data_IF_962950045598
#
_entry.id   IF_962950045598
#
_cell.length_a   1.000
_cell.length_b   1.000
_cell.length_c   1.000
_cell.angle_alpha   90.00
_cell.angle_beta   90.00
_cell.angle_gamma   90.00
#
_symmetry.space_group_name_H-M   'P 1'
#
loop_
_entity.id
_entity.type
_entity.pdbx_description
1 polymer ?
#
# COMPACT_ATOMS: atom_id res chain seq x y z
N UNK A 1 -0.15 -39.40 17.74
CA UNK A 1 -0.75 -38.42 17.05
C UNK A 1 -0.24 -37.05 17.76
N UNK A 2 0.24 -36.01 16.93
CA UNK A 2 0.67 -34.92 17.74
C UNK A 2 -0.72 -33.58 17.63
N UNK A 3 -0.50 -32.91 18.55
CA UNK A 3 -1.67 -32.32 19.05
C UNK A 3 -2.03 -30.82 17.58
N UNK A 4 -2.48 -31.66 16.63
CA UNK A 4 -3.15 -30.44 15.84
C UNK A 4 -3.25 -29.45 15.59
N UNK A 5 -3.46 -28.73 17.02
CA UNK A 5 -3.91 -27.14 17.35
C UNK A 5 -3.03 -26.77 18.36
N UNK A 6 -2.55 -25.60 17.52
CA UNK A 6 -2.00 -24.69 18.29
C UNK A 6 -2.48 -23.18 18.72
N UNK A 7 -1.76 -22.54 19.46
CA UNK A 7 -1.62 -21.21 19.76
C UNK A 7 -0.83 -20.22 19.79
N UNK A 8 -1.47 -18.79 19.45
CA UNK A 8 -0.96 -17.37 19.61
C UNK A 8 -1.19 -16.73 20.35
N UNK A 9 -0.36 -16.07 20.99
CA UNK A 9 -0.81 -14.89 22.09
C UNK A 9 0.26 -13.82 22.54
N UNK A 10 -0.34 -12.79 23.42
CA UNK A 10 1.08 -11.44 23.15
C UNK A 10 1.94 -12.35 24.00
N UNK A 11 2.75 -12.15 23.95
CA UNK A 11 4.07 -12.04 25.23
C UNK A 11 3.82 -11.67 26.37
N UNK A 12 3.34 -9.73 25.93
CA UNK A 12 3.47 -9.01 27.72
C UNK A 12 2.19 -9.60 28.62
N UNK A 13 0.81 -10.03 28.14
CA UNK A 13 -0.37 -10.09 28.90
C UNK A 13 -1.15 -11.91 28.48
N UNK A 14 -0.82 -12.97 27.70
CA UNK A 14 -0.97 -13.80 26.96
C UNK A 14 -2.59 -13.63 26.69
N UNK A 15 -2.94 -12.57 26.21
CA UNK A 15 -4.07 -12.26 25.31
C UNK A 15 -4.37 -13.06 24.00
N UNK A 16 -4.88 -13.76 23.42
CA UNK A 16 -4.88 -14.55 22.45
C UNK A 16 -5.09 -13.36 21.18
N UNK A 17 -4.08 -14.08 20.39
CA UNK A 17 -3.73 -13.07 19.12
C UNK A 17 -4.65 -13.44 18.17
N UNK A 18 -6.00 -13.00 17.18
CA UNK A 18 -6.64 -13.23 15.83
C UNK A 18 -5.98 -13.02 14.92
N UNK A 19 -5.85 -13.37 13.37
CA UNK A 19 -5.67 -12.87 12.46
C UNK A 19 -3.46 -13.00 12.36
N UNK A 20 -3.20 -13.94 13.42
CA UNK A 20 -1.67 -14.25 12.72
C UNK A 20 -1.41 -15.19 11.62
N UNK A 21 -1.01 -14.75 10.26
CA UNK A 21 -0.62 -15.49 9.37
C UNK A 21 0.62 -16.79 9.73
N UNK A 22 0.26 -17.40 9.44
CA UNK A 22 1.52 -18.50 9.49
C UNK A 22 2.11 -19.21 8.58
N UNK A 23 3.23 -19.00 7.88
CA UNK A 23 3.62 -19.55 6.94
C UNK A 23 4.74 -20.07 6.38
N UNK A 24 5.17 -20.96 5.35
CA UNK A 24 6.60 -21.18 4.96
C UNK A 24 7.62 -20.73 4.27
N UNK A 25 8.55 -21.06 4.88
CA UNK A 25 9.93 -20.50 3.90
C UNK A 25 9.41 -19.67 2.45
N UNK A 26 8.56 -20.37 1.62
CA UNK A 26 8.18 -20.48 0.37
C UNK A 26 7.33 -19.10 0.34
N UNK A 27 6.79 -18.97 1.12
CA UNK A 27 5.52 -16.91 1.74
C UNK A 27 4.10 -17.46 1.38
N UNK A 28 4.32 -18.82 1.44
CA UNK A 28 2.38 -19.90 1.23
C UNK A 28 2.13 -19.55 2.68
N UNK A 29 0.88 -18.95 2.99
CA UNK A 29 0.04 -18.50 3.66
C UNK A 29 -0.27 -20.68 4.69
N UNK A 30 -0.33 -20.92 5.64
CA UNK A 30 -0.55 -22.48 5.89
C UNK A 30 -1.55 -22.30 6.86
N UNK A 31 -2.05 -21.40 7.78
CA UNK A 31 -3.08 -21.27 8.78
C UNK A 31 -3.03 -19.49 9.19
N UNK A 32 -4.26 -19.55 9.49
CA UNK A 32 -4.42 -18.13 10.36
C UNK A 32 -5.11 -18.48 11.59
N UNK A 33 -4.63 -17.73 12.75
CA UNK A 33 -5.38 -17.98 14.06
C UNK A 33 -6.42 -17.14 14.27
N UNK A 34 -7.66 -18.17 15.00
CA UNK A 34 -8.95 -17.31 14.96
C UNK A 34 -9.06 -16.60 16.06
N UNK A 35 -10.37 -15.82 16.61
CA UNK A 35 -10.51 -14.90 17.52
C UNK A 35 -9.73 -15.71 18.86
N UNK A 36 -9.65 -16.55 19.24
CA UNK A 36 -9.28 -17.29 20.30
C UNK A 36 -7.67 -17.51 20.13
N UNK A 37 -7.10 -16.94 19.32
CA UNK A 37 -5.79 -17.16 18.80
C UNK A 37 -5.24 -18.50 18.04
N UNK A 38 -6.22 -19.33 18.09
CA UNK A 38 -6.29 -20.75 17.59
C UNK A 38 -5.84 -21.12 16.14
N UNK A 39 -5.12 -22.16 15.85
CA UNK A 39 -4.68 -21.89 14.26
C UNK A 39 -4.15 -23.59 14.18
N UNK A 40 -4.53 -24.59 13.20
CA UNK A 40 -4.45 -26.25 12.82
C UNK A 40 -3.60 -25.95 11.77
N UNK A 41 -2.96 -27.06 11.79
CA UNK A 41 -1.56 -27.25 10.94
C UNK A 41 -2.56 -28.54 10.41
N UNK A 42 -3.45 -29.07 10.66
CA UNK A 42 -3.73 -30.77 9.91
C UNK A 42 -3.88 -30.93 8.46
N UNK A 43 -3.98 -30.02 7.91
CA UNK A 43 -4.17 -30.01 6.24
C UNK A 43 -2.60 -30.38 5.84
N UNK A 44 -1.54 -30.02 6.42
CA UNK A 44 -0.22 -30.10 6.47
C UNK A 44 0.71 -31.60 6.99
N UNK A 45 0.49 -32.88 7.08
CA UNK A 45 1.02 -34.17 7.15
C UNK A 45 1.94 -33.87 6.73
N UNK A 46 2.62 -33.14 5.98
CA UNK A 46 3.93 -33.24 5.18
C UNK A 46 4.85 -32.45 6.04
N UNK A 47 4.50 -31.78 6.87
CA UNK A 47 5.81 -30.54 7.71
C UNK A 47 6.55 -31.58 8.55
N UNK A 48 7.57 -31.43 8.22
CA UNK A 48 9.04 -32.08 8.76
C UNK A 48 9.46 -30.96 10.03
N UNK A 49 9.60 -31.69 11.49
CA UNK A 49 10.49 -30.97 12.53
C UNK A 49 11.03 -29.68 12.22
N UNK A 50 12.02 -30.38 11.18
CA UNK A 50 12.71 -29.09 11.21
C UNK A 50 12.96 -27.90 9.87
N UNK A 51 11.24 -27.61 9.66
CA UNK A 51 10.37 -27.20 8.91
C UNK A 51 10.50 -25.54 9.69
N UNK A 52 10.58 -24.58 9.23
CA UNK A 52 10.80 -22.96 9.88
C UNK A 52 9.17 -22.53 9.47
N UNK A 53 8.72 -21.89 10.93
CA UNK A 53 7.24 -21.56 10.75
C UNK A 53 7.65 -19.72 10.71
N UNK A 54 6.57 -19.42 9.99
CA UNK A 54 6.81 -18.00 9.80
C UNK A 54 5.66 -17.31 10.87
N UNK A 55 5.78 -16.60 11.43
CA UNK A 55 4.24 -15.74 12.42
C UNK A 55 4.86 -14.44 12.15
N UNK A 56 3.46 -14.02 11.31
CA UNK A 56 3.59 -12.50 11.16
C UNK A 56 2.04 -11.93 11.47
N UNK A 57 1.94 -10.54 12.17
CA UNK A 57 0.71 -9.63 12.44
C UNK A 57 1.22 -8.92 12.29
N UNK A 58 0.16 -7.46 12.20
CA UNK A 58 0.47 -6.12 11.82
C UNK A 58 1.39 -5.38 12.99
N UNK A 59 0.76 -5.81 14.14
CA UNK A 59 1.03 -5.15 15.88
C UNK A 59 2.37 -5.96 16.32
N UNK A 60 2.67 -6.83 15.95
CA UNK A 60 3.68 -7.50 16.72
C UNK A 60 4.85 -8.31 15.79
N UNK A 61 5.99 -7.72 16.13
CA UNK A 61 7.30 -8.72 15.41
C UNK A 61 7.14 -10.06 14.87
N UNK A 62 7.71 -9.80 13.98
CA UNK A 62 7.52 -11.21 13.36
C UNK A 62 8.69 -12.30 13.71
N UNK A 63 8.10 -13.64 14.02
CA UNK A 63 8.92 -14.31 14.43
C UNK A 63 9.25 -16.14 13.77
N UNK A 64 9.73 -16.70 13.55
CA UNK A 64 10.66 -18.00 13.40
C UNK A 64 10.54 -18.65 14.72
N UNK A 65 9.97 -20.12 14.08
CA UNK A 65 10.13 -21.12 15.16
C UNK A 65 10.01 -22.58 14.29
N UNK A 66 10.67 -23.32 14.65
CA UNK A 66 10.61 -24.41 13.79
C UNK A 66 9.43 -25.50 14.41
N UNK A 67 8.91 -26.32 13.36
CA UNK A 67 7.75 -27.11 14.06
C UNK A 67 8.11 -27.73 15.38
N UNK A 68 9.33 -28.35 15.11
CA UNK A 68 9.91 -29.10 16.42
C UNK A 68 9.73 -28.61 17.63
N UNK A 69 10.32 -27.07 17.75
CA UNK A 69 10.08 -26.02 18.77
C UNK A 69 8.89 -25.90 18.96
N UNK A 70 8.06 -25.81 18.03
CA UNK A 70 6.53 -25.26 18.13
C UNK A 70 5.44 -26.65 19.25
N UNK A 71 5.99 -27.69 18.93
CA UNK A 71 5.77 -28.62 19.98
C UNK A 71 6.52 -28.77 20.81
N UNK A 72 7.42 -28.82 21.26
CA UNK A 72 8.23 -28.39 22.70
C UNK A 72 7.79 -27.22 23.43
N UNK A 73 7.11 -26.56 22.83
CA UNK A 73 6.79 -24.88 23.49
C UNK A 73 4.99 -25.26 23.71
N UNK A 74 4.63 -26.68 23.94
CA UNK A 74 3.11 -26.97 24.15
C UNK A 74 2.44 -26.58 23.09
N UNK A 75 2.96 -25.84 21.60
CA UNK A 75 2.20 -25.66 20.54
C UNK A 75 1.35 -24.40 21.02
N UNK A 76 2.24 -23.52 21.72
CA UNK A 76 1.77 -21.82 21.92
C UNK A 76 3.07 -20.99 21.35
N UNK A 77 2.42 -20.22 21.18
CA UNK A 77 3.61 -18.96 20.33
C UNK A 77 3.10 -18.02 21.21
N UNK A 78 3.96 -17.35 21.37
CA UNK A 78 4.13 -15.47 22.07
C UNK A 78 4.97 -15.07 20.98
N UNK A 79 4.34 -13.63 21.00
CA UNK A 79 4.42 -12.87 19.78
C UNK A 79 4.96 -11.21 20.53
N UNK A 80 5.77 -10.87 20.63
CA UNK A 80 6.17 -9.77 21.19
C UNK A 80 5.47 -8.43 20.20
N UNK A 81 5.10 -7.37 21.19
CA UNK A 81 4.30 -6.14 20.59
C UNK A 81 5.36 -5.47 19.77
N UNK A 82 5.28 -4.84 18.71
CA UNK A 82 5.51 -3.85 17.83
C UNK A 82 5.71 -2.55 18.33
N UNK A 83 6.12 -1.77 19.31
CA UNK A 83 5.95 -0.86 19.91
C UNK A 83 6.81 0.20 19.08
N UNK A 84 7.41 0.01 17.73
CA UNK A 84 7.42 1.18 16.89
C UNK A 84 6.48 2.35 17.12
N UNK A 85 6.71 3.16 18.13
CA UNK A 85 5.82 4.60 17.75
C UNK A 85 5.80 5.54 16.28
N UNK A 86 5.16 5.18 16.07
CA UNK A 86 5.70 6.23 14.61
C UNK A 86 4.94 7.96 15.29
N UNK A 87 6.67 8.80 15.18
CA UNK A 87 6.50 9.93 15.83
C UNK A 87 5.21 10.69 15.83
N UNK A 88 4.19 10.52 17.05
CA UNK A 88 3.06 11.23 17.27
C UNK A 88 3.06 12.91 16.36
N UNK A 89 2.63 13.08 15.29
CA UNK A 89 2.23 13.93 14.90
C UNK A 89 0.97 14.76 15.92
N UNK A 90 1.10 15.19 16.70
CA UNK A 90 -0.12 15.92 17.89
C UNK A 90 -0.62 16.65 17.11
N UNK A 91 -1.40 16.55 16.14
CA UNK A 91 -2.58 17.92 15.19
C UNK A 91 -3.49 18.00 16.42
N UNK A 92 -2.65 18.81 17.27
CA UNK A 92 -3.63 19.90 18.44
C UNK A 92 -4.34 20.86 17.88
N UNK A 93 -5.50 20.32 17.65
CA UNK A 93 -6.98 21.10 17.26
C UNK A 93 -7.21 21.85 17.67
N UNK A 94 -6.57 22.86 18.62
CA UNK A 94 -7.22 24.28 19.16
C UNK A 94 -6.11 25.48 17.87
N UNK A 95 -5.98 25.23 16.92
CA UNK A 95 -6.12 26.53 15.95
C UNK A 95 -7.31 26.58 15.20
N UNK A 96 -7.26 27.64 15.60
CA UNK A 96 -8.54 28.30 14.75
C UNK A 96 -8.15 28.46 12.94
N UNK A 97 -9.10 27.54 12.45
CA UNK A 97 -8.97 27.02 10.86
C UNK A 97 -8.84 28.97 10.56
N UNK A 98 -7.69 28.86 9.85
CA UNK A 98 -7.87 30.45 9.24
C UNK A 98 -8.46 30.14 8.12
N UNK A 99 -9.73 31.75 8.20
CA UNK A 99 -10.74 31.87 6.77
C UNK A 99 -9.97 32.21 5.33
N UNK A 100 -8.95 32.46 5.51
CA UNK A 100 -8.02 31.77 4.31
C UNK A 100 -6.79 31.48 3.87
N UNK A 101 -6.66 30.73 3.05
CA UNK A 101 -5.26 30.18 2.66
C UNK A 101 -4.41 31.61 2.05
N UNK A 102 -3.11 30.76 2.28
CA UNK A 102 -2.10 31.34 1.97
C UNK A 102 -1.10 30.68 0.76
N UNK A 103 -1.36 31.39 -0.26
CA UNK A 103 -0.73 30.63 -1.36
C UNK A 103 0.60 31.20 -1.35
N UNK A 104 1.85 30.64 -1.45
CA UNK A 104 3.19 30.96 -2.34
C UNK A 104 3.38 30.07 -3.64
N UNK A 105 4.13 31.28 -4.78
CA UNK A 105 4.40 29.95 -5.87
C UNK A 105 5.75 29.57 -5.90
N UNK A 106 6.26 28.65 -5.92
CA UNK A 106 6.89 27.59 -5.63
C UNK A 106 7.74 27.58 -6.93
N UNK A 107 9.46 26.65 -7.33
CA UNK A 107 9.80 27.08 -8.22
C UNK A 107 9.24 25.63 -9.13
N UNK A 108 8.77 26.08 -10.27
CA UNK A 108 8.22 24.78 -11.16
C UNK A 108 8.82 23.95 -11.75
N UNK A 109 8.77 22.36 -11.52
CA UNK A 109 8.81 21.45 -12.17
C UNK A 109 8.72 21.95 -13.76
N UNK A 110 10.28 21.51 -14.46
CA UNK A 110 10.75 21.56 -15.72
C UNK A 110 9.62 21.38 -17.11
N UNK A 111 9.41 20.06 -16.32
CA UNK A 111 8.38 19.32 -17.51
C UNK A 111 6.64 18.83 -16.76
N UNK A 112 5.25 19.49 -17.23
CA UNK A 112 4.61 18.82 -16.01
C UNK A 112 4.27 17.27 -16.14
N UNK A 113 3.59 16.97 -15.16
CA UNK A 113 3.51 15.74 -14.67
C UNK A 113 2.28 15.21 -14.07
N UNK A 114 0.78 14.33 -14.76
CA UNK A 114 -0.04 14.38 -13.72
C UNK A 114 -0.26 12.62 -13.61
N UNK A 115 -0.95 12.30 -12.40
CA UNK A 115 -1.08 11.06 -12.15
C UNK A 115 0.22 10.36 -11.76
N UNK A 116 1.00 11.11 -11.08
CA UNK A 116 2.38 10.45 -10.56
C UNK A 116 2.27 10.30 -9.38
N UNK A 117 3.32 9.23 -9.01
CA UNK A 117 3.13 8.95 -7.06
C UNK A 117 4.05 9.90 -6.22
N UNK A 118 3.86 10.46 -5.26
CA UNK A 118 4.63 10.89 -3.91
C UNK A 118 4.87 10.35 -2.75
N UNK A 119 5.80 10.87 -2.54
CA UNK A 119 6.28 11.04 -0.78
C UNK A 119 6.93 11.91 -0.50
N UNK A 120 6.99 11.78 0.34
CA UNK A 120 7.86 13.18 1.83
C UNK A 120 8.51 12.19 2.39
N UNK A 121 9.74 12.44 2.42
CA UNK A 121 11.41 12.30 3.29
C UNK A 121 11.95 13.25 3.71
N UNK A 122 12.08 13.44 5.18
CA UNK A 122 12.89 14.39 5.39
C UNK A 122 12.81 15.95 5.07
N UNK A 123 12.00 16.34 4.70
CA UNK A 123 11.54 17.62 4.28
C UNK A 123 12.05 17.65 2.06
N UNK A 124 11.91 16.61 1.94
CA UNK A 124 11.74 16.53 0.77
C UNK A 124 10.99 15.50 -0.18
N UNK A 125 9.81 16.37 -0.96
CA UNK A 125 9.31 15.21 -1.92
C UNK A 125 9.67 14.87 -2.72
N UNK A 126 9.49 13.82 -3.20
CA UNK A 126 9.59 12.69 -4.18
C UNK A 126 8.61 12.53 -5.45
N UNK A 127 8.74 12.50 -6.32
CA UNK A 127 7.91 12.25 -7.55
C UNK A 127 8.20 11.35 -8.50
N UNK A 128 7.53 10.57 -8.71
CA UNK A 128 7.68 9.59 -9.63
C UNK A 128 6.66 9.30 -10.82
N UNK A 129 7.05 8.88 -11.86
CA UNK A 129 6.25 8.40 -13.42
C UNK A 129 5.50 9.67 -13.67
N UNK A 130 4.50 9.19 -13.77
CA UNK A 130 2.97 9.77 -14.03
C UNK A 130 3.11 10.49 -15.86
N UNK A 131 1.70 11.05 -16.29
CA UNK A 131 1.57 11.21 -17.41
C UNK A 131 2.25 12.90 -17.77
N UNK A 132 3.05 12.41 -18.49
CA UNK A 132 3.37 13.75 -19.46
C UNK A 132 2.63 13.62 -20.92
N UNK A 133 1.25 13.28 -20.73
CA UNK A 133 0.38 13.90 -22.29
C UNK A 133 -0.07 15.06 -22.08
N UNK A 134 0.23 16.17 -23.54
CA UNK A 134 -0.62 17.31 -23.25
C UNK A 134 -2.09 16.98 -24.08
N UNK A 135 -3.61 17.63 -23.50
CA UNK A 135 -4.33 17.81 -24.41
C UNK A 135 -4.23 17.99 -25.39
N UNK A 136 -5.07 17.95 -26.90
CA UNK A 136 -5.22 19.04 -27.86
C UNK A 136 -5.21 20.46 -27.70
N UNK A 137 -4.41 21.17 -27.33
CA UNK A 137 -4.89 22.32 -27.65
C UNK A 137 -5.20 22.37 -29.01
N UNK A 138 -6.83 22.59 -28.79
CA UNK A 138 -7.12 23.34 -30.59
C UNK A 138 -6.58 22.88 -31.43
N UNK A 139 -6.76 21.46 -32.31
CA UNK A 139 -6.54 21.14 -33.62
C UNK A 139 -8.05 21.07 -34.84
N UNK A 140 -8.04 21.92 -35.21
CA UNK A 140 -9.07 21.54 -36.35
C UNK A 140 -8.83 20.47 -36.99
N UNK A 141 -8.41 19.48 -36.54
CA UNK A 141 -8.07 17.75 -37.26
C UNK A 141 -8.92 17.10 -36.09
N UNK A 142 -9.83 16.34 -36.85
CA UNK A 142 -10.38 15.72 -36.51
C UNK A 142 -9.82 13.81 -36.36
N UNK A 143 -8.52 14.07 -35.75
CA UNK A 143 -8.02 12.70 -35.58
C UNK A 143 -7.93 12.82 -33.89
N UNK A 144 -9.30 11.97 -33.40
CA UNK A 144 -8.83 11.88 -31.95
C UNK A 144 -7.95 11.10 -31.22
N UNK A 145 -7.21 10.91 -31.51
CA UNK A 145 -4.95 9.71 -31.13
C UNK A 145 -5.07 10.71 -30.14
N UNK A 146 -5.21 10.41 -28.47
CA UNK A 146 -4.87 10.62 -27.62
C UNK A 146 -3.53 10.38 -27.54
N UNK A 147 -2.42 10.60 -27.64
CA UNK A 147 -1.36 9.81 -27.32
C UNK A 147 -0.69 9.81 -25.92
N UNK A 148 -1.34 8.79 -25.42
CA UNK A 148 -1.02 8.87 -23.89
C UNK A 148 0.65 8.57 -23.51
N UNK A 149 1.37 9.18 -22.81
CA UNK A 149 2.79 8.77 -22.63
C UNK A 149 3.41 8.94 -21.06
N UNK A 150 3.45 8.02 -20.75
CA UNK A 150 4.51 8.13 -18.99
C UNK A 150 5.35 8.19 -19.12
N UNK A 151 5.96 8.73 -17.83
CA UNK A 151 6.93 9.42 -17.48
C UNK A 151 8.09 7.93 -16.69
N UNK A 152 9.23 8.13 -17.04
CA UNK A 152 10.40 7.00 -16.33
C UNK A 152 10.99 7.74 -15.34
N UNK A 153 10.81 9.21 -15.07
CA UNK A 153 11.64 9.78 -14.41
C UNK A 153 11.41 10.04 -12.34
N UNK A 154 12.11 10.10 -11.83
CA UNK A 154 11.90 10.28 -10.32
C UNK A 154 12.52 11.70 -10.25
N UNK A 155 11.97 13.03 -9.91
CA UNK A 155 12.18 14.30 -9.32
C UNK A 155 12.52 14.16 -7.77
N UNK A 156 13.51 14.92 -7.19
CA UNK A 156 12.78 15.45 -5.83
C UNK A 156 13.10 16.63 -5.84
N UNK A 157 12.35 17.11 -4.81
CA UNK A 157 11.90 18.96 -4.67
C UNK A 157 12.78 18.84 -3.05
N UNK A 158 13.81 19.47 -2.77
CA UNK A 158 14.32 20.44 -1.54
C UNK A 158 13.12 21.41 -1.55
N UNK A 159 12.41 20.89 0.08
CA UNK A 159 11.17 22.79 0.53
C UNK A 159 12.31 23.45 1.17
N UNK A 160 13.07 22.99 1.53
CA UNK A 160 14.43 24.21 2.22
C UNK A 160 14.41 25.30 1.12
N UNK A 161 15.43 24.50 -0.03
CA UNK A 161 15.96 25.17 -1.28
C UNK A 161 15.12 25.67 -1.88
N UNK A 162 13.69 25.15 -2.14
CA UNK A 162 13.17 25.78 -3.23
C UNK A 162 13.70 24.93 -4.15
N UNK A 163 13.84 23.53 -4.56
CA UNK A 163 14.81 23.50 -5.56
C UNK A 163 14.63 22.17 -6.15
N UNK A 164 14.31 21.92 -7.47
CA UNK A 164 13.96 20.32 -8.26
C UNK A 164 15.74 19.83 -8.46
N UNK A 165 15.62 18.35 -8.37
CA UNK A 165 16.50 17.80 -8.67
C UNK A 165 16.14 16.91 -9.88
N UNK A 166 16.70 16.03 -10.74
CA UNK A 166 16.23 14.55 -11.36
C UNK A 166 16.85 13.52 -10.93
N UNK A 167 16.60 12.78 -10.32
CA UNK A 167 17.30 11.47 -9.51
C UNK A 167 17.67 10.64 -10.96
N UNK A 168 19.01 10.09 -10.75
CA UNK A 168 19.31 9.86 -12.51
C UNK A 168 19.19 8.33 -12.83
N UNK A 169 18.68 7.54 -11.99
CA UNK A 169 17.66 6.20 -12.28
C UNK A 169 16.38 6.10 -13.13
N UNK A 170 16.24 5.34 -14.19
CA UNK A 170 15.07 5.05 -15.32
C UNK A 170 14.09 3.94 -14.36
N UNK A 171 12.97 4.51 -14.10
CA UNK A 171 11.99 3.90 -13.61
C UNK A 171 10.81 3.46 -14.93
N UNK A 172 9.89 2.32 -14.48
CA UNK A 172 9.31 1.83 -15.32
C UNK A 172 8.40 3.28 -15.69
N UNK A 173 7.82 2.92 -17.27
CA UNK A 173 7.14 3.94 -17.73
C UNK A 173 5.26 3.99 -17.20
N UNK A 174 5.09 4.11 -16.46
CA UNK A 174 4.03 4.14 -15.29
C UNK A 174 3.58 5.37 -14.64
N UNK A 175 1.91 5.30 -15.38
CA UNK A 175 0.58 6.58 -14.27
C UNK A 175 -0.03 5.47 -13.63
N UNK A 176 -1.10 6.34 -12.81
CA UNK A 176 -1.65 6.06 -11.64
C UNK A 176 -1.55 5.07 -10.45
N UNK A 177 -0.48 5.42 -10.49
CA UNK A 177 0.34 3.87 -9.58
C UNK A 177 0.57 4.80 -7.98
N UNK A 178 0.58 4.13 -7.03
CA UNK A 178 1.52 4.58 -5.67
C UNK A 178 2.77 4.55 -5.21
N UNK A 179 3.23 5.01 -4.49
CA UNK A 179 4.12 4.91 -3.73
C UNK A 179 4.09 5.15 -2.42
N UNK A 180 5.28 4.36 -1.61
CA UNK A 180 5.16 4.47 0.49
C UNK A 180 6.99 4.66 0.21
N UNK A 181 7.31 5.40 1.72
CA UNK A 181 8.22 5.22 2.42
C UNK A 181 7.85 4.53 2.81
N UNK A 182 9.70 3.75 2.99
CA UNK A 182 9.85 2.83 4.36
C UNK A 182 11.30 2.85 4.38
N UNK A 183 11.83 2.43 5.84
CA UNK A 183 13.74 2.64 6.01
C UNK A 183 14.35 3.14 5.00
N UNK A 184 14.15 3.94 4.10
CA UNK A 184 15.48 4.68 3.82
C UNK A 184 15.15 4.20 2.16
N UNK A 185 14.12 3.46 1.76
CA UNK A 185 13.53 3.40 0.65
C UNK A 185 11.86 3.50 0.43
N UNK A 186 12.14 4.33 -1.20
CA UNK A 186 10.63 4.73 -1.50
C UNK A 186 10.14 2.94 -2.38
N UNK A 187 8.89 2.44 -2.58
CA UNK A 187 8.58 1.34 -3.20
C UNK A 187 7.32 1.92 -3.90
N UNK A 188 7.22 1.75 -5.15
CA UNK A 188 6.68 1.82 -6.20
C UNK A 188 6.18 0.78 -6.74
N UNK A 189 4.71 0.81 -6.55
CA UNK A 189 3.65 -0.38 -7.66
C UNK A 189 2.31 0.11 -7.97
N UNK A 190 1.70 -0.76 -8.74
CA UNK A 190 0.52 -0.53 -9.06
C UNK A 190 1.08 0.18 -10.37
N UNK A 191 -0.65 0.88 -11.06
CA UNK A 191 -0.79 1.58 -11.70
C UNK A 191 -0.85 0.75 -13.38
N UNK A 192 -0.77 1.83 -14.19
CA UNK A 192 -0.80 1.59 -15.70
C UNK A 192 0.38 1.70 -16.39
N UNK A 193 1.17 0.65 -17.63
CA UNK A 193 1.77 1.42 -18.51
C UNK A 193 0.96 1.36 -19.95
N UNK A 194 1.98 1.32 -21.20
CA UNK A 194 1.45 1.09 -22.33
C UNK A 194 2.03 -0.04 -22.81
N UNK A 195 1.64 -0.78 -23.97
CA UNK A 195 2.48 -1.37 -24.37
C UNK A 195 3.60 -0.64 -25.70
N UNK A 196 4.22 -1.42 -26.16
CA UNK A 196 5.43 -0.94 -27.10
C UNK A 196 4.71 0.12 -27.85
N UNK A 197 3.47 -0.57 -28.47
CA UNK A 197 2.74 0.10 -29.73
C UNK A 197 1.81 1.03 -28.80
N UNK A 198 1.68 1.35 -28.11
CA UNK A 198 1.23 2.17 -27.55
C UNK A 198 -0.34 2.30 -27.43
N UNK A 199 -0.99 1.22 -28.18
CA UNK A 199 -2.67 1.34 -28.40
C UNK A 199 -3.20 0.62 -27.10
N UNK A 200 -2.47 -0.60 -26.53
CA UNK A 200 -3.06 -0.98 -24.99
C UNK A 200 -2.65 -0.86 -23.59
N UNK A 201 -3.24 -0.21 -22.66
CA UNK A 201 -2.50 -0.39 -21.55
C UNK A 201 -2.73 -2.00 -20.93
N UNK A 202 -1.61 -2.11 -19.72
CA UNK A 202 -1.55 -3.09 -19.03
C UNK A 202 -1.60 -2.43 -17.56
N UNK A 203 -2.13 -2.77 -16.71
CA UNK A 203 -1.34 -3.06 -15.34
C UNK A 203 -0.60 -3.51 -15.33
N UNK A 204 0.35 -2.84 -14.34
CA UNK A 204 1.95 -3.16 -13.91
C UNK A 204 1.90 -3.87 -12.65
N UNK A 205 2.54 -5.14 -12.93
CA UNK A 205 2.61 -6.20 -12.02
C UNK A 205 4.10 -5.83 -11.41
N UNK A 206 4.52 -4.99 -11.75
CA UNK A 206 6.01 -4.78 -10.77
C UNK A 206 6.10 -4.05 -10.03
N UNK A 207 7.00 -3.92 -8.71
CA UNK A 207 7.17 -3.05 -7.70
C UNK A 207 8.74 -2.82 -8.20
N UNK A 208 8.72 -1.71 -8.09
CA UNK A 208 10.37 -0.86 -8.06
C UNK A 208 10.53 -0.38 -6.63
N UNK A 209 11.52 -0.32 -5.97
CA UNK A 209 12.08 -0.02 -4.82
C UNK A 209 13.34 0.71 -5.11
N UNK A 210 13.45 2.00 -4.30
CA UNK A 210 14.34 2.60 -4.66
C UNK A 210 15.40 3.04 -3.18
N UNK A 211 16.34 2.62 -3.28
CA UNK A 211 17.17 3.10 -1.65
C UNK A 211 17.62 4.45 -1.69
N UNK A 212 17.36 5.11 -1.14
CA UNK A 212 17.74 6.59 -1.37
C UNK A 212 19.07 6.50 -1.10
N UNK A 213 19.82 5.73 -0.13
CA UNK A 213 20.42 6.31 0.61
C UNK A 213 21.68 5.48 -0.11
N UNK A 214 21.99 3.82 -1.08
CA UNK A 214 22.78 3.22 -1.84
C UNK A 214 22.38 3.84 -3.17
N UNK A 215 21.42 4.73 -4.04
CA UNK A 215 20.77 5.42 -4.58
C UNK A 215 21.22 3.96 -5.60
N UNK A 216 20.00 2.85 -5.51
CA UNK A 216 19.72 1.92 -6.25
C UNK A 216 18.64 1.53 -6.27
N UNK A 217 18.23 0.78 -7.66
CA UNK A 217 16.50 0.21 -7.94
C UNK A 217 16.96 -0.91 -8.24
N UNK A 218 15.85 -1.71 -7.61
CA UNK A 218 15.75 -3.34 -8.16
C UNK A 218 13.82 -3.59 -8.57
N UNK A 219 13.84 -4.28 -8.84
CA UNK A 219 12.65 -4.79 -9.39
C UNK A 219 11.77 -6.30 -8.61
N UNK A 220 11.05 -6.14 -7.98
CA UNK A 220 10.28 -7.50 -7.25
C UNK A 220 8.61 -7.11 -8.20
N UNK A 221 8.21 -9.21 -8.16
CA UNK A 221 7.39 -9.21 -9.45
C UNK A 221 6.18 -9.95 -8.37
N UNK A 222 6.44 -9.63 -6.74
CA UNK A 222 5.26 -10.65 -5.87
C UNK A 222 4.07 -9.97 -5.64
N UNK A 223 4.08 -8.52 -6.67
CA UNK A 223 2.41 -7.94 -6.29
C UNK A 223 1.38 -8.66 -6.59
N UNK A 224 0.24 -8.80 -5.86
CA UNK A 224 -1.16 -9.77 -6.10
C UNK A 224 -2.27 -8.70 -5.80
N UNK A 225 -1.79 -7.46 -5.86
CA UNK A 225 -2.46 -6.09 -5.85
C UNK A 225 -2.97 -5.12 -7.13
N UNK A 226 -2.77 -5.96 -8.58
CA UNK A 226 -2.97 -5.21 -10.26
C UNK A 226 -3.73 -4.85 -9.93
N UNK A 227 -3.62 -3.34 -9.80
CA UNK A 227 -4.57 -2.13 -10.10
C UNK A 227 -4.13 -1.00 -10.57
N UNK A 228 -4.76 0.16 -10.93
CA UNK A 228 -4.68 1.69 -11.16
C UNK A 228 -5.79 1.85 -10.54
N UNK A 229 -5.02 3.36 -9.53
CA UNK A 229 -5.39 4.38 -8.94
C UNK A 229 -6.30 3.21 -7.61
N UNK A 230 -5.19 3.07 -7.29
CA UNK A 230 -5.84 2.28 -6.08
C UNK A 230 -4.89 2.89 -4.89
N UNK A 231 -5.83 3.12 -3.60
CA UNK A 231 -5.21 3.51 -2.57
C UNK A 231 -4.14 3.29 -1.33
N UNK A 232 -3.13 3.72 -0.85
CA UNK A 232 -2.11 2.52 -0.36
C UNK A 232 -1.89 4.05 0.92
N UNK A 233 -0.87 3.25 1.93
CA UNK A 233 -0.69 3.60 3.11
C UNK A 233 0.55 3.45 3.62
N UNK A 234 1.09 3.34 4.16
CA UNK A 234 2.08 3.04 5.25
C UNK A 234 1.74 3.06 6.47
N UNK A 235 1.76 1.53 7.56
CA UNK A 235 1.67 1.86 8.56
C UNK A 235 2.73 0.76 9.44
N UNK A 236 3.62 1.47 10.29
CA UNK A 236 4.45 0.67 10.93
C UNK A 236 5.45 -0.08 9.75
N UNK A 237 6.03 -1.60 9.63
CA UNK A 237 6.87 -2.22 9.03
C UNK A 237 5.68 -2.57 7.00
N UNK A 238 4.33 -2.12 7.65
CA UNK A 238 3.62 -2.83 6.35
C UNK A 238 3.07 -1.62 5.11
N UNK A 239 3.42 -1.89 3.97
CA UNK A 239 2.33 -0.88 3.10
C UNK A 239 0.65 -2.06 2.65
N UNK A 240 0.01 -0.46 3.52
CA UNK A 240 -1.54 -1.73 2.88
C UNK A 240 -1.94 -1.05 1.65
N UNK A 241 -2.68 -1.96 1.26
CA UNK A 241 -3.06 -1.52 -0.53
C UNK A 241 -4.34 -1.98 -0.94
N UNK A 242 -5.34 -0.88 -1.25
CA UNK A 242 -7.00 -0.94 -1.44
C UNK A 242 -7.39 -0.74 -2.71
N UNK A 243 -8.60 -1.40 -2.83
CA UNK A 243 -9.10 -0.91 -4.38
C UNK A 243 -8.72 -0.67 -5.15
N UNK A 244 -8.85 0.71 -5.88
CA UNK A 244 -8.65 0.81 -7.35
C UNK A 244 -8.97 -0.20 -8.49
N UNK A 245 -8.80 0.51 -9.87
CA UNK A 245 -9.48 -0.45 -11.17
C UNK A 245 -8.64 -1.62 -11.21
N UNK A 246 -9.24 -2.76 -11.62
CA UNK A 246 -8.49 -4.43 -12.07
C UNK A 246 -8.40 -3.83 -13.24
N UNK A 247 -9.11 -3.33 -14.09
CA UNK A 247 -9.87 -3.85 -15.76
C UNK A 247 -10.83 -2.76 -16.21
N UNK A 248 -10.48 -2.18 -17.28
CA UNK A 248 -11.37 -1.58 -18.47
C UNK A 248 -12.24 -2.50 -18.72
N UNK A 249 -13.30 -1.86 -19.12
CA UNK A 249 -14.10 -2.64 -19.76
C UNK A 249 -13.79 -1.89 -21.50
N UNK A 250 -14.45 -2.28 -22.96
CA UNK A 250 -14.72 -2.10 -24.04
C UNK A 250 -15.21 -0.50 -24.28
N UNK A 251 -16.54 -0.54 -23.31
CA UNK A 251 -17.36 0.82 -22.86
C UNK A 251 -16.51 2.01 -21.92
N UNK A 252 -15.10 1.80 -21.58
CA UNK A 252 -14.66 2.41 -20.76
C UNK A 252 -15.06 2.82 -19.22
N UNK A 253 -16.00 1.69 -19.17
CA UNK A 253 -16.06 1.20 -17.62
C UNK A 253 -15.16 0.59 -16.99
N UNK A 254 -14.61 1.22 -15.70
CA UNK A 254 -13.51 0.51 -14.66
C UNK A 254 -14.52 -0.19 -13.98
N UNK A 255 -13.70 -2.05 -13.80
CA UNK A 255 -14.12 -2.38 -12.96
C UNK A 255 -13.22 -2.60 -11.53
N UNK A 256 -14.02 -1.67 -10.77
CA UNK A 256 -13.43 -1.64 -9.56
C UNK A 256 -13.25 -2.79 -8.68
N UNK A 257 -12.31 -3.38 -7.83
CA UNK A 257 -11.83 -3.72 -6.64
C UNK A 257 -12.25 -3.40 -5.50
N UNK A 258 -12.25 -4.46 -4.38
CA UNK A 258 -13.13 -4.42 -3.32
C UNK A 258 -12.14 -4.84 -2.18
N UNK A 259 -10.84 -5.41 -3.01
CA UNK A 259 -9.49 -5.99 -2.02
C UNK A 259 -8.86 -4.90 -1.37
N UNK A 260 -8.00 -5.97 -0.20
CA UNK A 260 -7.18 -4.84 0.76
C UNK A 260 -6.19 -6.17 1.11
N UNK A 261 -4.83 -5.67 0.00
CA UNK A 261 -3.87 -6.16 0.71
C UNK A 261 -2.73 -6.17 1.88
N UNK A 262 -2.26 -6.10 2.41
CA UNK A 262 -0.27 -5.56 3.68
C UNK A 262 0.43 -6.22 3.03
N UNK A 263 1.76 -5.47 2.84
CA UNK A 263 2.76 -6.04 2.24
C UNK A 263 3.52 -5.89 3.12
N UNK A 264 4.42 -6.63 3.81
CA UNK A 264 5.32 -6.57 4.77
C UNK A 264 6.50 -6.23 4.30
N UNK A 265 6.78 -4.73 4.65
CA UNK A 265 7.82 -4.45 3.78
C UNK A 265 9.68 -4.67 4.16
N UNK A 266 9.63 -5.48 5.45
CA UNK A 266 10.61 -5.81 5.92
C UNK A 266 10.91 -7.56 5.77
N UNK A 267 9.96 -8.47 5.70
CA UNK A 267 9.95 -9.44 4.88
C UNK A 267 9.54 -9.76 3.98
N UNK A 268 9.14 -9.09 2.99
CA UNK A 268 8.64 -9.18 1.65
C UNK A 268 7.03 -10.07 1.30
N UNK A 269 6.33 -10.15 2.29
CA UNK A 269 5.25 -11.16 2.87
C UNK A 269 4.62 -10.23 2.32
N UNK A 270 3.19 -10.77 1.52
CA UNK A 270 1.97 -10.27 1.49
C UNK A 270 0.60 -10.69 1.69
N UNK A 271 -0.57 -10.62 2.13
CA UNK A 271 -1.68 -10.78 2.97
C UNK A 271 -3.01 -10.65 2.49
N UNK A 272 -3.86 -11.00 2.20
CA UNK A 272 -4.75 -10.78 1.56
C UNK A 272 -5.77 -9.83 3.45
N UNK A 273 -5.61 -8.99 3.78
CA UNK A 273 -6.54 -7.95 4.61
C UNK A 273 -8.01 -8.07 4.54
N UNK A 274 -8.26 -8.76 4.14
CA UNK A 274 -10.07 -8.48 3.67
C UNK A 274 -10.52 -7.98 2.38
N UNK A 275 -11.87 -7.33 2.08
CA UNK A 275 -12.62 -6.69 2.20
C UNK A 275 -13.04 -5.48 2.26
N UNK A 276 -13.20 -4.15 1.30
CA UNK A 276 -13.66 -2.99 1.68
C UNK A 276 -15.53 -3.00 1.48
N UNK A 277 -16.04 -2.30 2.27
CA UNK A 277 -17.38 -2.68 2.01
C UNK A 277 -18.18 -2.32 0.52
N UNK A 278 -17.26 -1.28 -0.26
CA UNK A 278 -17.67 -0.76 -1.30
C UNK A 278 -16.65 -0.60 -2.12
N UNK A 279 -16.76 -1.58 -3.58
CA UNK A 279 -15.72 -1.28 -4.61
C UNK A 279 -15.71 0.03 -4.73
N UNK A 280 -14.17 0.42 -5.05
CA UNK A 280 -13.71 1.84 -5.39
C UNK A 280 -12.21 2.05 -5.72
N UNK A 281 -12.05 3.30 -5.96
CA UNK A 281 -10.47 4.04 -6.44
C UNK A 281 -10.71 5.08 -5.25
N UNK A 282 -10.21 4.65 -4.02
CA UNK A 282 -10.28 5.73 -2.69
C UNK A 282 -9.08 7.09 -3.07
N UNK A 283 -8.94 7.48 -2.91
CA UNK A 283 -8.01 8.47 -1.89
C UNK A 283 -8.22 7.92 -0.52
N UNK A 284 -7.05 7.80 0.06
CA UNK A 284 -6.78 7.46 0.93
C UNK A 284 -5.65 8.20 2.00
N UNK A 285 -6.07 8.18 3.78
CA UNK A 285 -4.78 8.84 4.57
C UNK A 285 -5.09 7.87 6.08
N UNK A 286 -3.49 8.28 6.32
CA UNK A 286 -3.38 7.38 7.54
C UNK A 286 -3.97 8.40 8.65
N UNK A 287 -4.38 7.96 9.74
CA UNK A 287 -4.37 9.41 10.57
C UNK A 287 -4.35 8.15 12.01
N UNK A 288 -3.16 8.24 12.59
CA UNK A 288 -2.84 7.09 14.17
C UNK A 288 -2.91 5.74 13.19
N UNK A 289 -4.15 4.99 13.76
CA UNK A 289 -4.34 3.21 13.40
C UNK A 289 -5.63 3.07 12.65
N UNK A 290 -5.80 4.72 11.98
CA UNK A 290 -7.14 4.44 11.21
C UNK A 290 -7.08 4.99 9.49
N UNK A 291 -7.11 4.06 9.11
CA UNK A 291 -6.76 4.76 7.13
C UNK A 291 -8.77 5.02 6.80
N UNK A 292 -8.54 6.27 6.49
CA UNK A 292 -9.62 6.92 6.13
C UNK A 292 -9.66 7.02 4.59
N UNK A 293 -10.99 6.36 3.84
CA UNK A 293 -11.19 6.12 2.88
C UNK A 293 -12.15 7.60 2.02
N UNK A 294 -11.47 8.84 1.38
CA UNK A 294 -12.20 9.62 1.18
C UNK A 294 -12.68 10.22 -0.41
N UNK A 295 -13.78 10.18 -0.82
CA UNK A 295 -14.23 10.38 -1.81
C UNK A 295 -14.46 8.66 -2.87
N UNK A 296 -15.14 8.54 -3.75
CA UNK A 296 -15.65 7.25 -4.58
C UNK A 296 -15.58 7.68 -6.12
N UNK A 297 -14.39 7.78 -6.95
CA UNK A 297 -14.47 7.25 -8.02
C UNK A 297 -15.04 6.71 -9.20
N UNK A 298 -15.96 5.90 -8.33
CA UNK A 298 -17.00 4.94 -9.19
C UNK A 298 -18.61 5.75 -8.49
N UNK A 299 -18.93 6.72 -9.18
CA UNK A 299 -20.18 7.51 -9.11
C UNK A 299 -20.55 8.56 -8.57
N UNK A 300 -19.21 9.20 -7.71
CA UNK A 300 -19.47 10.44 -7.22
C UNK A 300 -19.92 9.81 -5.15
N UNK A 301 -19.48 9.10 -4.96
CA UNK A 301 -20.07 9.20 -3.46
C UNK A 301 -19.45 10.13 -2.28
N UNK A 302 -19.83 10.26 -1.09
CA UNK A 302 -19.69 11.66 -0.69
C UNK A 302 -19.11 11.03 0.74
N UNK A 303 -19.66 9.50 1.31
CA UNK A 303 -18.63 8.89 2.56
C UNK A 303 -17.39 8.53 2.36
N UNK A 304 -17.15 9.11 3.92
CA UNK A 304 -15.62 8.87 4.44
C UNK A 304 -15.91 7.47 5.50
N UNK A 305 -15.53 7.27 4.91
CA UNK A 305 -15.14 5.27 5.40
C UNK A 305 -14.18 5.05 6.17
N UNK A 306 -13.81 4.71 7.51
CA UNK A 306 -12.78 4.62 8.07
C UNK A 306 -12.36 3.23 8.56
N UNK A 307 -11.11 2.60 8.25
CA UNK A 307 -11.01 1.00 8.25
C UNK A 307 -9.40 1.25 9.64
N UNK A 308 -9.97 0.59 10.62
CA UNK A 308 -9.33 0.44 12.07
C UNK A 308 -8.47 -0.69 11.91
N UNK A 309 -7.26 -0.36 11.68
CA UNK A 309 -6.27 -1.71 11.87
C UNK A 309 -5.82 -1.79 12.48
N UNK A 310 -6.59 -2.41 14.27
CA UNK A 310 -5.90 -2.48 15.18
C UNK A 310 -7.49 -3.34 15.54
N UNK A 311 -8.52 -3.39 14.91
CA UNK A 311 -9.69 -4.30 15.04
C UNK A 311 -10.02 -4.96 13.72
N UNK A 312 -9.69 -4.47 12.75
CA UNK A 312 -10.47 -5.06 11.58
C UNK A 312 -11.64 -4.59 11.52
N UNK A 313 -12.13 -3.27 12.05
CA UNK A 313 -13.55 -3.07 11.69
C UNK A 313 -13.48 -1.85 10.97
N UNK A 314 -14.57 -1.97 10.51
CA UNK A 314 -14.93 -0.55 9.32
C UNK A 314 -16.64 0.13 10.18
N UNK A 315 -16.04 1.83 9.89
CA UNK A 315 -16.90 2.42 10.48
C UNK A 315 -17.20 3.61 9.12
N UNK A 316 -18.37 4.38 9.61
CA UNK A 316 -18.34 5.69 8.32
C UNK A 316 -18.23 7.06 9.37
N UNK A 317 -16.89 7.27 8.79
CA UNK A 317 -16.27 8.57 9.11
C UNK A 317 -16.65 10.08 9.00
N UNK A 318 -17.85 10.13 7.97
CA UNK A 318 -18.44 11.31 8.05
C UNK A 318 -19.17 11.64 6.80
N UNK A 319 -19.01 12.65 5.78
CA UNK A 319 -19.48 12.87 4.43
C UNK A 319 -19.18 14.15 4.02
N UNK A 320 -18.70 14.33 3.27
CA UNK A 320 -17.74 15.32 1.65
C UNK A 320 -19.15 16.54 1.93
N UNK A 321 -19.03 17.58 2.31
CA UNK A 321 -19.69 18.55 1.58
C UNK A 321 -20.22 18.50 0.06
N UNK A 322 -19.19 18.29 -0.79
CA UNK A 322 -19.15 18.15 -2.09
C UNK A 322 -18.72 16.73 -2.55
N UNK A 323 -19.77 16.43 -3.93
CA UNK A 323 -18.68 15.32 -4.51
C UNK A 323 -17.34 15.03 -5.02
N UNK A 324 -16.61 14.34 -4.90
CA UNK A 324 -15.19 14.73 -5.52
C UNK A 324 -15.04 13.88 -7.00
N UNK A 325 -15.21 14.81 -7.86
CA UNK A 325 -15.15 14.30 -9.63
C UNK A 325 -13.45 13.62 -9.62
#
# INVERSE_FOLDING_TARGET
KAQDRACVVSEKDSIPLSNVYICLKDRRVIAISDEKGVFSLEKYDSLSLNDTLYFSHINYLHKKLSYGDLIKNRCTVFLIENNRVLEEVSIFSNRHLNRFLHYEILSPLKRGVYSFASVLVDGQIYIVGGSTSCGPFQSNIRSTLFWEKYSNMMYRYDIKQDKWETIRHKFRERAYHTAGYYDGKIFILGGKRLSETRIVDYLDNAIEIYDIKRDTVWTDYTNPHQATLLGSVVYKDNMIVLGGVKKVLQNNEGVYSDEMHLWNLKSGYWYELGKMPIRQAPETILVDHCIYLIGNRNGGGRSIECYNLLTGAWANAGRLLYRLG
#
